data_IF_103604377419
#
_entry.id   IF_103604377419
#
_cell.length_a   1.000
_cell.length_b   1.000
_cell.length_c   1.000
_cell.angle_alpha   90.00
_cell.angle_beta   90.00
_cell.angle_gamma   90.00
#
_symmetry.space_group_name_H-M   'P 1'
#
loop_
_entity.id
_entity.type
_entity.pdbx_description
1 polymer ?
#
# COMPACT_ATOMS: atom_id res chain seq x y z
N UNK A 1 26.40 0.77 3.06
CA UNK A 1 25.24 0.33 2.77
C UNK A 1 25.03 -0.80 2.10
N UNK A 2 24.48 -1.76 2.67
CA UNK A 2 23.92 -2.27 2.15
C UNK A 2 22.08 -2.74 1.68
N UNK A 3 21.95 -3.86 0.24
CA UNK A 3 20.71 -3.62 0.68
C UNK A 3 20.71 -5.44 -0.34
N UNK A 4 19.25 -5.97 0.07
CA UNK A 4 18.95 -7.28 -0.12
C UNK A 4 17.78 -7.33 -1.12
N UNK A 5 17.74 -7.72 -2.33
CA UNK A 5 16.96 -8.02 -3.20
C UNK A 5 16.37 -9.43 -3.60
N UNK A 6 15.32 -9.85 -3.64
CA UNK A 6 14.57 -10.86 -3.79
C UNK A 6 14.00 -10.28 -5.37
N UNK A 7 13.77 -11.30 -6.37
CA UNK A 7 12.79 -11.37 -7.78
C UNK A 7 11.85 -12.28 -7.49
N UNK A 8 10.49 -11.95 -7.73
CA UNK A 8 9.59 -12.83 -8.11
C UNK A 8 9.38 -12.56 -9.61
N UNK A 9 9.49 -14.03 -10.13
CA UNK A 9 9.52 -14.22 -11.47
C UNK A 9 8.25 -13.99 -12.47
N UNK A 10 7.53 -15.23 -11.20
CA UNK A 10 5.84 -14.74 -11.42
C UNK A 10 5.23 -13.66 -11.75
N UNK A 11 5.54 -12.97 -11.37
CA UNK A 11 4.89 -10.99 -10.84
C UNK A 11 5.83 -10.28 -11.84
N UNK A 12 7.14 -10.23 -11.91
CA UNK A 12 8.15 -9.40 -12.70
C UNK A 12 8.42 -8.09 -11.93
N UNK A 13 8.48 -8.74 -10.60
CA UNK A 13 8.73 -7.87 -9.45
C UNK A 13 9.89 -8.10 -8.64
N UNK A 14 10.82 -6.92 -8.51
CA UNK A 14 11.94 -7.20 -7.74
C UNK A 14 11.52 -6.56 -6.25
N UNK A 15 11.81 -6.97 -5.03
CA UNK A 15 11.92 -6.87 -3.70
C UNK A 15 12.85 -6.11 -3.50
N UNK A 16 13.18 -3.96 -3.21
CA UNK A 16 14.47 -4.34 -2.78
C UNK A 16 14.18 -3.34 -1.19
N UNK A 17 14.99 -4.65 -0.01
CA UNK A 17 15.11 -4.30 1.43
C UNK A 17 16.24 -3.42 1.48
N UNK A 18 16.20 -2.43 2.83
CA UNK A 18 17.30 -1.73 3.06
C UNK A 18 16.99 -1.29 4.38
N UNK A 19 17.89 -0.90 5.00
CA UNK A 19 17.66 -0.50 6.35
C UNK A 19 17.93 1.05 6.34
N UNK A 20 18.65 1.66 4.88
CA UNK A 20 19.10 3.09 5.47
C UNK A 20 17.83 3.72 4.42
N UNK A 21 17.57 4.72 5.55
CA UNK A 21 16.30 5.49 4.63
C UNK A 21 16.47 6.58 3.53
N UNK A 22 17.93 7.19 3.33
CA UNK A 22 18.33 7.88 2.01
C UNK A 22 18.51 6.94 0.78
N UNK A 23 18.74 5.74 1.17
CA UNK A 23 18.95 4.41 -0.37
C UNK A 23 17.54 3.91 -0.52
N UNK A 24 16.77 4.13 0.66
CA UNK A 24 15.57 3.87 -0.16
C UNK A 24 14.69 5.12 -0.74
N UNK A 25 15.11 6.41 -0.63
CA UNK A 25 14.57 7.45 -1.44
C UNK A 25 15.13 7.29 -2.48
N UNK A 26 16.56 7.00 -2.61
CA UNK A 26 17.01 6.67 -3.93
C UNK A 26 16.40 5.48 -4.98
N UNK A 27 16.25 4.89 -4.16
CA UNK A 27 15.56 2.99 -4.65
C UNK A 27 14.10 3.71 -5.33
N UNK A 28 13.24 4.24 -4.50
CA UNK A 28 11.84 4.74 -4.62
C UNK A 28 12.13 5.91 -6.41
N UNK A 29 13.46 6.62 -6.66
CA UNK A 29 12.97 7.02 -8.20
C UNK A 29 13.65 6.47 -9.33
N UNK A 30 14.06 4.98 -8.84
CA UNK A 30 14.78 4.79 -10.19
C UNK A 30 13.20 4.19 -11.13
N UNK A 31 13.22 4.62 -12.36
CA UNK A 31 12.41 4.51 -13.39
C UNK A 31 13.21 3.74 -14.48
N UNK A 32 14.16 3.36 -14.67
CA UNK A 32 15.03 2.11 -15.33
C UNK A 32 15.71 1.34 -14.96
N UNK A 33 15.85 0.35 -15.11
CA UNK A 33 16.82 -0.77 -14.89
C UNK A 33 17.48 -1.14 -16.22
N UNK A 34 18.82 -0.90 -16.45
CA UNK A 34 19.71 -2.06 -17.40
C UNK A 34 19.97 -3.19 -16.97
N UNK A 35 19.36 -3.95 -17.65
CA UNK A 35 19.92 -5.71 -17.61
C UNK A 35 20.84 -6.07 -18.99
N UNK A 36 21.98 -6.81 -18.93
CA UNK A 36 22.76 -6.72 -19.63
C UNK A 36 23.12 -5.35 -20.45
N UNK A 37 22.51 -5.50 -21.62
CA UNK A 37 22.34 -4.64 -23.10
C UNK A 37 20.88 -4.52 -23.52
N UNK A 38 19.95 -4.21 -22.40
CA UNK A 38 18.52 -3.65 -22.80
C UNK A 38 18.47 -3.22 -21.01
N UNK A 39 17.97 -1.92 -21.58
CA UNK A 39 17.01 -1.21 -20.52
C UNK A 39 15.49 -1.27 -20.47
N UNK A 40 14.74 -1.23 -19.39
CA UNK A 40 13.61 -1.51 -19.12
C UNK A 40 13.34 -0.65 -18.41
N UNK A 41 12.21 -0.06 -18.60
CA UNK A 41 11.43 0.97 -17.87
C UNK A 41 10.79 0.44 -16.78
N UNK A 42 10.42 1.19 -14.95
CA UNK A 42 10.04 0.56 -14.14
C UNK A 42 9.48 1.65 -12.95
N UNK A 43 8.41 0.69 -12.38
CA UNK A 43 7.67 1.52 -11.69
C UNK A 43 8.19 0.96 -9.85
N UNK A 44 9.08 1.95 -9.59
CA UNK A 44 9.25 1.51 -7.80
C UNK A 44 8.56 2.12 -6.91
N UNK A 45 7.44 1.35 -6.13
CA UNK A 45 6.89 1.53 -5.08
C UNK A 45 7.60 1.23 -3.82
N UNK A 46 7.17 1.98 -2.45
CA UNK A 46 7.31 1.15 -1.60
C UNK A 46 6.45 0.05 -1.15
N UNK A 47 7.03 -1.25 -1.00
CA UNK A 47 6.34 -2.35 -0.77
C UNK A 47 5.98 -2.25 0.62
N UNK A 48 4.83 -2.72 0.96
CA UNK A 48 3.90 -2.77 2.50
C UNK A 48 4.63 -3.80 3.60
N UNK A 49 5.05 -3.29 4.47
CA UNK A 49 5.83 -3.76 5.12
C UNK A 49 5.10 -5.57 5.27
N UNK A 50 6.16 -6.20 5.93
CA UNK A 50 5.78 -7.89 5.61
C UNK A 50 4.74 -8.32 6.94
N UNK A 51 4.49 -7.28 8.33
CA UNK A 51 3.40 -7.63 8.84
C UNK A 51 2.20 -6.17 8.68
N UNK A 52 1.75 -6.62 7.54
CA UNK A 52 0.92 -5.78 6.70
C UNK A 52 -0.14 -6.60 6.36
N UNK A 53 -1.52 -6.28 6.13
CA UNK A 53 -2.38 -6.62 5.19
C UNK A 53 -3.42 -5.62 4.33
N UNK A 54 -3.94 -6.11 3.06
CA UNK A 54 -5.07 -5.13 2.67
C UNK A 54 -6.37 -5.53 2.40
N UNK A 55 -7.28 -4.23 2.74
CA UNK A 55 -8.60 -4.27 2.81
C UNK A 55 -9.32 -3.40 1.65
N UNK A 56 -10.58 -3.53 1.66
CA UNK A 56 -10.99 -2.86 0.30
C UNK A 56 -12.44 -2.88 1.68
N UNK A 57 -13.03 -1.36 1.57
CA UNK A 57 -14.25 -0.84 1.17
C UNK A 57 -14.51 -0.07 -0.03
N UNK A 58 -15.89 -0.26 -0.04
CA UNK A 58 -16.65 -0.02 -1.41
C UNK A 58 -17.98 0.77 -0.91
N UNK A 59 -18.45 2.14 -2.23
CA UNK A 59 -20.04 2.79 -1.68
C UNK A 59 -19.41 4.19 -1.22
N UNK A 60 -17.82 4.64 -0.91
CA UNK A 60 -17.32 5.83 -0.44
C UNK A 60 -17.79 6.73 -1.32
N UNK A 61 -19.13 7.52 -1.38
CA UNK A 61 -19.23 8.59 -2.31
C UNK A 61 -19.50 10.41 -1.55
N UNK A 62 -19.03 11.45 -2.42
CA UNK A 62 -17.87 11.32 -3.33
C UNK A 62 -16.36 10.54 -3.23
N UNK A 63 -15.76 10.59 -3.95
CA UNK A 63 -14.32 9.51 -3.55
C UNK A 63 -13.75 10.51 -3.53
N UNK A 64 -12.78 10.08 -2.15
CA UNK A 64 -12.35 11.32 -1.10
C UNK A 64 -10.64 11.35 -1.48
N UNK A 65 -10.11 12.02 -1.43
CA UNK A 65 -8.63 12.05 -1.44
C UNK A 65 -8.03 11.21 -0.22
N UNK A 66 -6.61 10.88 -0.66
CA UNK A 66 -5.98 9.80 0.27
C UNK A 66 -5.57 10.40 1.92
N UNK A 67 -5.37 12.21 1.42
CA UNK A 67 -5.25 12.50 3.02
C UNK A 67 -6.60 12.75 3.44
N UNK A 68 -7.88 12.23 3.52
CA UNK A 68 -9.21 12.22 3.97
C UNK A 68 -9.22 10.37 4.57
N UNK A 69 -9.18 9.74 3.55
CA UNK A 69 -8.72 8.53 3.73
C UNK A 69 -7.84 8.22 5.01
N UNK A 70 -6.41 8.85 5.00
CA UNK A 70 -5.47 8.69 6.00
C UNK A 70 -6.42 8.87 7.62
N UNK A 71 -6.77 10.33 7.56
CA UNK A 71 -7.17 11.23 8.99
C UNK A 71 -8.65 10.86 9.27
N UNK A 72 -9.69 10.63 8.50
CA UNK A 72 -10.91 10.00 8.95
C UNK A 72 -11.36 9.00 9.25
N UNK A 73 -10.52 7.82 8.93
CA UNK A 73 -11.02 6.37 9.51
C UNK A 73 -10.22 6.04 10.90
N UNK A 74 -11.60 5.44 11.40
CA UNK A 74 -11.31 4.59 12.31
C UNK A 74 -11.54 3.13 12.45
N UNK A 75 -10.46 2.23 13.19
CA UNK A 75 -11.01 0.72 13.19
C UNK A 75 -10.99 0.40 15.11
N UNK A 76 -12.29 0.19 14.89
CA UNK A 76 -12.90 -0.63 15.82
C UNK A 76 -13.79 -1.57 16.28
N UNK A 77 -13.31 -2.01 17.24
CA UNK A 77 -12.72 -2.12 18.36
C UNK A 77 -11.66 -2.33 18.61
N UNK A 78 -10.96 -2.26 17.63
CA UNK A 78 -8.97 -2.49 17.84
C UNK A 78 -8.72 -1.38 17.24
N UNK A 79 -7.87 -0.94 17.88
CA UNK A 79 -7.35 0.61 16.78
C UNK A 79 -6.05 0.05 16.17
N UNK A 80 -6.15 -0.56 14.89
CA UNK A 80 -5.36 -1.32 14.33
C UNK A 80 -4.59 0.62 13.45
N UNK A 81 -3.52 0.43 13.32
CA UNK A 81 -2.83 1.23 12.49
C UNK A 81 -2.54 0.95 10.73
N UNK A 82 -3.27 2.24 10.51
CA UNK A 82 -3.56 2.55 8.76
C UNK A 82 -2.05 2.74 8.37
N UNK A 83 -1.26 1.95 7.28
CA UNK A 83 -0.09 2.24 6.91
C UNK A 83 -0.22 3.06 5.42
N UNK A 84 -1.30 2.64 4.55
CA UNK A 84 -1.55 3.38 3.46
C UNK A 84 -3.38 3.59 3.13
N UNK A 85 -3.48 4.58 2.69
CA UNK A 85 -5.09 4.38 1.88
C UNK A 85 -5.26 5.57 0.99
N UNK A 86 -5.86 4.90 0.08
CA UNK A 86 -6.10 5.23 -1.64
C UNK A 86 -7.61 4.83 -2.13
N UNK A 87 -7.77 5.91 -2.82
CA UNK A 87 -8.85 5.36 -4.13
C UNK A 87 -8.78 4.19 -4.58
N UNK A 88 -9.49 3.68 -5.67
CA UNK A 88 -9.25 2.27 -5.75
C UNK A 88 -10.38 2.50 -7.20
N UNK A 89 -10.27 2.81 -8.31
CA UNK A 89 -10.83 2.56 -9.57
C UNK A 89 -11.83 3.85 -9.08
N UNK A 90 -13.33 3.83 -10.22
CA UNK A 90 -13.70 5.23 -9.98
C UNK A 90 -15.15 4.54 -9.36
N UNK A 91 -15.16 3.95 -8.75
CA UNK A 91 -17.16 3.35 -8.38
C UNK A 91 -16.87 3.55 -6.49
N UNK A 92 -16.15 4.33 -6.41
CA UNK A 92 -15.81 4.54 -4.36
C UNK A 92 -15.24 3.70 -3.80
N UNK A 93 -14.53 2.37 -4.42
CA UNK A 93 -13.85 1.73 -3.73
C UNK A 93 -12.89 2.42 -3.08
N UNK A 94 -12.41 1.85 -2.02
CA UNK A 94 -11.36 2.63 -1.21
C UNK A 94 -10.03 1.35 -1.07
N UNK A 95 -8.88 1.14 -1.04
CA UNK A 95 -8.05 -0.01 -0.71
C UNK A 95 -7.48 1.27 0.61
N UNK A 96 -7.23 0.16 1.69
CA UNK A 96 -6.12 0.77 2.87
C UNK A 96 -5.23 -0.73 3.13
N UNK A 97 -3.96 -0.53 3.66
CA UNK A 97 -3.07 -1.38 4.50
C UNK A 97 -3.16 -1.23 5.72
N UNK A 98 -3.33 -2.35 6.47
CA UNK A 98 -3.17 -2.31 8.20
C UNK A 98 -1.97 -2.77 7.87
N UNK A 99 -1.56 -2.15 9.55
CA UNK A 99 -0.75 -2.93 9.98
C UNK A 99 -0.71 -4.27 10.90
N UNK A 100 -0.50 -5.63 10.75
CA UNK A 100 -0.95 -6.60 10.97
C UNK A 100 -1.33 -7.66 9.63
N UNK A 101 -1.75 -9.16 10.42
CA UNK A 101 -2.03 -9.62 9.07
C UNK A 101 -3.45 -10.29 9.17
N UNK A 102 -4.12 -9.39 9.54
CA UNK A 102 -6.19 -9.69 10.00
C UNK A 102 -6.39 -8.46 9.32
N UNK A 103 -7.59 -8.00 8.17
CA UNK A 103 -8.41 -7.63 7.74
C UNK A 103 -9.56 -7.09 9.15
N UNK A 104 -10.01 -5.64 9.26
CA UNK A 104 -10.90 -5.69 10.24
C UNK A 104 -11.63 -5.64 9.46
N UNK A 105 -13.43 -6.17 10.14
CA UNK A 105 -14.38 -6.85 9.73
C UNK A 105 -15.12 -5.70 8.97
N UNK A 106 -14.95 -4.41 10.07
CA UNK A 106 -15.49 -3.32 9.82
C UNK A 106 -14.83 -2.21 10.26
N UNK A 107 -15.15 -0.89 9.14
CA UNK A 107 -14.22 0.36 9.52
C UNK A 107 -15.11 1.32 9.52
N UNK A 108 -14.79 2.49 10.61
CA UNK A 108 -15.80 3.71 10.21
C UNK A 108 -14.90 4.85 9.06
N UNK A 109 -15.35 5.49 8.21
CA UNK A 109 -14.76 6.90 7.60
C UNK A 109 -16.08 7.64 7.74
N UNK A 110 -15.84 8.53 8.30
CA UNK A 110 -16.71 9.83 8.18
C UNK A 110 -17.90 9.72 9.15
N UNK A 111 -17.59 8.53 10.57
CA UNK A 111 -18.67 8.31 11.30
C UNK A 111 -19.50 7.14 10.77
N UNK A 112 -19.49 6.82 9.44
CA UNK A 112 -20.44 5.45 8.88
C UNK A 112 -19.79 4.33 8.75
N UNK A 113 -20.24 3.14 9.16
CA UNK A 113 -19.72 2.16 9.43
C UNK A 113 -19.90 1.23 7.62
N UNK A 114 -18.56 0.50 7.39
CA UNK A 114 -18.26 0.52 6.29
C UNK A 114 -17.30 -1.19 6.51
N UNK A 115 -18.15 -1.96 5.92
CA UNK A 115 -17.32 -3.14 5.41
C UNK A 115 -16.30 -3.38 4.87
N UNK A 116 -14.96 -3.93 5.54
CA UNK A 116 -13.77 -3.98 4.94
C UNK A 116 -13.56 -5.44 4.46
N UNK A 117 -12.89 -5.96 3.23
CA UNK A 117 -13.25 -6.99 2.30
C UNK A 117 -11.94 -7.55 2.34
N UNK A 118 -10.91 -8.38 2.61
CA UNK A 118 -10.04 -8.72 2.46
C UNK A 118 -9.70 -8.16 0.32
N UNK A 119 -8.37 -8.09 -0.35
CA UNK A 119 -8.11 -7.47 -1.20
C UNK A 119 -7.29 -8.37 -1.72
#
# INVERSE_FOLDING_TARGET
MSARIRVCKEQNIALVSTSYPDLAVQLYHVQTLKLASRSYEVSAYVASPDNSCKGVITGVLPIPTEDALMNDIVTYPQSINIIQARPFGTNGACLYTFEGKRVPRNVYFQGVEFRCRPF
#
